data_IF_684727714551
#
_entry.id   IF_684727714551
#
_cell.length_a   1.000
_cell.length_b   1.000
_cell.length_c   1.000
_cell.angle_alpha   90.00
_cell.angle_beta   90.00
_cell.angle_gamma   90.00
#
_symmetry.space_group_name_H-M   'P 1'
#
loop_
_entity.id
_entity.type
_entity.pdbx_description
1 polymer ?
#
# COMPACT_ATOMS: atom_id res chain seq x y z
N UNK A 1 -19.86 -1.28 -27.02
CA UNK A 1 -19.41 -2.26 -25.81
C UNK A 1 -18.24 -1.21 -24.99
N UNK A 2 -18.79 0.43 -24.06
CA UNK A 2 -17.97 0.87 -23.60
C UNK A 2 -17.26 -0.33 -22.59
N UNK A 3 -16.09 0.05 -22.44
CA UNK A 3 -15.16 -0.60 -21.34
C UNK A 3 -15.77 -0.20 -19.86
N UNK A 4 -16.41 -1.62 -19.19
CA UNK A 4 -17.37 -1.56 -18.25
C UNK A 4 -15.84 -0.92 -17.32
N UNK A 5 -16.01 -0.07 -16.43
CA UNK A 5 -15.26 0.76 -15.61
C UNK A 5 -15.30 -0.40 -14.45
N UNK A 6 -13.97 -1.27 -13.98
CA UNK A 6 -13.39 -1.91 -12.94
C UNK A 6 -13.87 -1.09 -11.84
N UNK A 7 -13.44 0.16 -11.30
CA UNK A 7 -13.75 0.98 -10.47
C UNK A 7 -14.76 2.10 -10.77
N UNK A 8 -15.37 2.09 -9.52
CA UNK A 8 -16.51 3.48 -9.12
C UNK A 8 -16.36 4.39 -8.04
N UNK A 9 -16.72 5.49 -8.77
CA UNK A 9 -16.74 6.90 -7.30
C UNK A 9 -17.73 6.45 -6.65
N UNK A 10 -17.32 6.51 -4.88
CA UNK A 10 -17.88 6.13 -3.39
C UNK A 10 -18.15 7.35 -2.69
N UNK A 11 -18.84 8.37 -2.72
CA UNK A 11 -18.86 9.32 -2.19
C UNK A 11 -18.77 8.91 -0.52
N UNK A 12 -18.56 9.00 0.50
CA UNK A 12 -18.40 9.00 1.46
C UNK A 12 -18.01 9.95 2.94
N UNK A 13 -18.61 9.66 3.73
CA UNK A 13 -18.49 10.47 4.99
C UNK A 13 -17.57 9.65 6.32
N UNK A 14 -16.35 10.58 6.46
CA UNK A 14 -16.11 9.53 8.08
C UNK A 14 -16.94 9.67 8.68
N UNK A 15 -16.80 8.23 9.31
CA UNK A 15 -17.67 7.73 10.18
C UNK A 15 -17.03 8.24 11.77
N UNK A 16 -15.48 7.47 11.77
CA UNK A 16 -14.70 7.62 13.26
C UNK A 16 -13.66 7.79 12.97
N UNK A 17 -12.59 7.98 13.58
CA UNK A 17 -11.03 8.33 13.80
C UNK A 17 -10.85 7.52 14.59
N UNK A 18 -9.92 6.74 14.88
CA UNK A 18 -9.18 5.89 15.66
C UNK A 18 -7.47 6.25 15.64
N UNK A 19 -7.34 6.84 16.56
CA UNK A 19 -5.68 6.92 16.78
C UNK A 19 -4.85 4.85 17.10
N UNK A 20 -4.31 4.84 16.22
CA UNK A 20 -3.76 3.85 16.64
C UNK A 20 -2.58 4.06 16.98
N UNK A 21 -1.79 4.74 16.82
CA UNK A 21 -0.48 4.98 17.04
C UNK A 21 -0.20 7.00 17.10
N UNK A 22 1.09 7.60 17.77
CA UNK A 22 1.24 8.75 17.37
C UNK A 22 1.67 8.72 15.74
N UNK A 23 1.77 8.07 15.10
CA UNK A 23 2.01 8.81 13.72
C UNK A 23 1.03 8.16 12.52
N UNK A 24 0.16 6.90 13.08
CA UNK A 24 -0.90 6.41 12.28
C UNK A 24 -2.54 6.41 12.58
N UNK A 25 -3.51 6.99 12.29
CA UNK A 25 -4.52 6.82 12.27
C UNK A 25 -5.73 5.96 11.63
N UNK A 26 -6.56 5.20 11.83
CA UNK A 26 -7.38 4.60 10.89
C UNK A 26 -8.84 5.47 10.82
N UNK A 27 -9.19 5.38 9.84
CA UNK A 27 -10.34 6.26 9.25
C UNK A 27 -11.18 5.68 8.76
N UNK A 28 -12.41 5.61 9.67
CA UNK A 28 -13.40 4.68 9.27
C UNK A 28 -14.85 5.23 8.75
N UNK A 29 -14.91 5.04 7.22
CA UNK A 29 -15.64 5.41 6.21
C UNK A 29 -16.76 5.24 6.28
N UNK A 30 -17.62 5.17 5.63
CA UNK A 30 -19.32 5.12 5.58
C UNK A 30 -20.33 5.65 4.17
N UNK A 31 -20.88 5.13 4.30
CA UNK A 31 -21.61 5.74 2.88
C UNK A 31 -22.35 3.84 1.98
N UNK A 32 -24.14 4.79 1.74
CA UNK A 32 -24.68 3.49 1.41
C UNK A 32 -24.07 2.57 0.03
N UNK A 33 -23.89 3.07 -0.77
CA UNK A 33 -22.79 2.56 -2.00
C UNK A 33 -21.40 2.10 -1.36
N UNK A 34 -20.93 1.87 -0.12
CA UNK A 34 -20.08 1.22 0.19
C UNK A 34 -20.04 -0.21 0.41
N UNK A 35 -21.45 -0.36 0.31
CA UNK A 35 -22.44 -2.32 0.20
C UNK A 35 -21.84 -2.65 -1.24
N UNK A 36 -21.38 -1.37 -1.70
CA UNK A 36 -21.22 -2.51 -3.46
C UNK A 36 -20.11 -2.06 -3.86
N UNK A 37 -19.09 -1.78 -2.86
CA UNK A 37 -17.12 -2.10 -3.04
C UNK A 37 -16.91 -3.18 -2.54
N UNK A 38 -16.11 -3.88 -3.76
CA UNK A 38 -15.11 -5.18 -3.49
C UNK A 38 -13.59 -4.82 -3.02
N UNK A 39 -13.07 -6.09 -3.01
CA UNK A 39 -11.79 -6.45 -2.25
C UNK A 39 -11.19 -7.19 -3.26
N UNK A 40 -10.11 -7.70 -3.78
CA UNK A 40 -9.26 -8.72 -4.48
C UNK A 40 -8.04 -9.10 -4.12
N UNK A 41 -7.68 -8.22 -3.24
CA UNK A 41 -6.16 -8.75 -2.79
C UNK A 41 -6.07 -7.94 -1.08
N UNK A 42 -5.26 -8.48 -0.26
CA UNK A 42 -5.01 -7.78 1.10
C UNK A 42 -4.60 -6.52 1.01
N UNK A 43 -3.76 -6.07 0.20
CA UNK A 43 -3.03 -5.12 -0.39
C UNK A 43 -3.52 -4.06 -1.45
N UNK A 44 -5.16 -4.53 -1.43
CA UNK A 44 -6.19 -3.32 -2.46
C UNK A 44 -5.83 -2.05 -2.09
N UNK A 45 -5.41 -1.43 -3.25
CA UNK A 45 -5.23 0.13 -3.74
C UNK A 45 -6.90 0.68 -4.16
N UNK A 46 -7.21 1.90 -3.55
CA UNK A 46 -7.99 2.84 -3.87
C UNK A 46 -7.29 4.07 -4.31
N UNK A 47 -8.18 5.29 -4.73
CA UNK A 47 -7.98 6.23 -5.11
C UNK A 47 -8.75 7.20 -3.64
N UNK A 48 -8.55 7.91 -3.09
CA UNK A 48 -8.99 9.13 -1.84
C UNK A 48 -8.82 10.80 -2.71
N UNK A 49 -10.03 11.22 -3.35
CA UNK A 49 -9.99 12.34 -3.38
C UNK A 49 -10.24 13.57 -2.22
N UNK A 50 -9.55 14.45 -1.60
CA UNK A 50 -9.65 15.20 -1.09
C UNK A 50 -10.34 16.46 -1.37
N UNK A 51 -11.62 17.33 -0.55
CA UNK A 51 -11.87 18.38 -0.82
C UNK A 51 -10.56 19.85 -0.94
N UNK A 52 -10.51 20.40 -1.68
CA UNK A 52 -10.29 21.97 -1.68
C UNK A 52 -10.41 22.57 -0.31
N UNK A 53 -9.35 23.35 -0.08
CA UNK A 53 -9.65 24.39 0.79
C UNK A 53 -10.75 25.30 1.11
N UNK A 54 -11.60 25.10 2.18
CA UNK A 54 -12.82 26.16 2.05
C UNK A 54 -13.95 25.00 1.33
N UNK A 55 -13.97 23.80 0.87
CA UNK A 55 -15.19 22.79 -0.07
C UNK A 55 -15.23 22.02 1.43
N UNK A 56 -16.45 22.35 1.74
CA UNK A 56 -17.18 20.62 2.43
C UNK A 56 -17.13 19.18 1.82
N UNK A 57 -16.83 19.07 0.67
CA UNK A 57 -16.71 17.70 -0.46
C UNK A 57 -15.88 17.82 -1.48
N UNK A 58 -15.31 17.08 -1.98
CA UNK A 58 -14.44 17.17 -3.13
C UNK A 58 -15.97 16.73 -4.37
N UNK A 59 -15.46 17.96 -5.56
CA UNK A 59 -16.12 18.53 -6.35
C UNK A 59 -15.38 17.16 -7.59
N UNK A 60 -15.71 15.90 -8.08
CA UNK A 60 -14.79 14.79 -8.69
C UNK A 60 -16.37 14.83 -9.54
N UNK A 61 -16.29 14.93 -11.12
CA UNK A 61 -17.12 15.07 -11.98
C UNK A 61 -17.64 13.39 -11.85
N UNK A 62 -19.00 12.96 -12.19
CA UNK A 62 -19.07 11.97 -12.78
C UNK A 62 -19.77 11.24 -13.98
N UNK A 63 -19.97 10.57 -14.42
CA UNK A 63 -20.47 9.71 -15.70
C UNK A 63 -19.46 9.09 -16.34
N UNK A 64 -19.43 9.18 -17.57
CA UNK A 64 -18.61 7.60 -18.37
C UNK A 64 -17.33 8.48 -18.41
N UNK A 65 -17.34 10.39 -18.94
CA UNK A 65 -16.40 10.94 -19.00
C UNK A 65 -15.55 11.32 -17.69
N UNK A 66 -16.01 10.62 -16.89
CA UNK A 66 -15.39 11.37 -15.73
C UNK A 66 -13.72 12.16 -15.40
N UNK A 67 -13.03 10.93 -16.23
CA UNK A 67 -11.55 11.15 -15.52
C UNK A 67 -10.96 11.84 -16.43
N UNK A 68 -11.75 12.01 -17.85
CA UNK A 68 -11.44 12.89 -18.88
C UNK A 68 -11.33 14.45 -18.27
N UNK A 69 -12.90 14.67 -17.74
CA UNK A 69 -13.36 16.04 -17.42
C UNK A 69 -12.37 16.46 -16.48
N UNK A 70 -12.33 15.13 -15.27
CA UNK A 70 -11.38 15.72 -14.06
C UNK A 70 -9.71 15.84 -14.28
N UNK A 71 -9.36 15.54 -15.27
CA UNK A 71 -8.39 15.85 -15.87
C UNK A 71 -8.17 17.13 -16.61
N UNK A 72 -9.15 17.82 -16.96
CA UNK A 72 -9.37 19.03 -17.57
C UNK A 72 -9.51 20.11 -16.77
N UNK A 73 -10.09 20.13 -15.43
CA UNK A 73 -10.04 21.11 -14.70
C UNK A 73 -8.76 21.71 -14.11
N UNK A 74 -8.71 22.79 -14.15
CA UNK A 74 -7.70 23.90 -13.67
C UNK A 74 -6.86 23.29 -11.79
N UNK A 75 -5.48 23.18 -11.93
CA UNK A 75 -5.10 22.71 -11.06
C UNK A 75 -5.79 23.09 -9.44
N UNK A 76 -6.26 24.29 -9.46
CA UNK A 76 -6.61 25.16 -8.09
C UNK A 76 -7.77 24.43 -8.58
N UNK A 77 -9.00 23.90 -9.12
CA UNK A 77 -10.45 23.53 -8.88
C UNK A 77 -10.15 21.85 -9.04
N UNK A 78 -8.97 21.36 -9.00
CA UNK A 78 -8.98 19.59 -9.75
C UNK A 78 -9.10 19.07 -8.11
N UNK A 79 -9.73 18.48 -7.46
CA UNK A 79 -9.81 17.59 -6.27
C UNK A 79 -8.57 17.14 -6.10
N UNK A 80 -7.48 17.07 -5.27
CA UNK A 80 -6.33 16.40 -5.24
C UNK A 80 -6.77 15.24 -4.69
N UNK A 81 -5.98 14.11 -5.45
CA UNK A 81 -5.75 12.77 -5.58
C UNK A 81 -4.93 11.56 -4.73
N UNK A 82 -5.07 10.85 -4.19
CA UNK A 82 -3.89 10.27 -2.89
C UNK A 82 -4.28 8.84 -3.39
N UNK A 83 -3.26 7.93 -3.61
CA UNK A 83 -3.16 6.14 -3.62
C UNK A 83 -3.67 5.92 -2.18
N UNK A 84 -4.10 4.83 -1.40
CA UNK A 84 -4.22 4.29 0.08
C UNK A 84 -4.62 2.68 0.16
N UNK A 85 -4.14 2.24 0.63
CA UNK A 85 -4.78 1.01 1.11
C UNK A 85 -6.19 0.58 1.30
N UNK A 86 -6.88 -0.51 1.23
CA UNK A 86 -7.94 -0.62 1.91
C UNK A 86 -7.72 -1.60 2.85
N UNK A 87 -7.90 -1.08 4.39
CA UNK A 87 -7.26 -1.52 5.63
C UNK A 87 -8.08 -2.90 5.74
N UNK A 88 -9.62 -2.72 5.73
CA UNK A 88 -10.49 -3.47 5.88
C UNK A 88 -11.75 -2.88 5.59
N UNK A 89 -12.53 -3.98 4.32
CA UNK A 89 -13.82 -3.49 3.72
C UNK A 89 -14.53 -4.45 4.18
N UNK A 90 -16.00 -3.77 4.82
CA UNK A 90 -17.01 -4.29 5.63
C UNK A 90 -18.41 -3.61 5.16
N UNK A 91 -18.35 -4.31 4.02
CA UNK A 91 -19.73 -4.07 2.92
C UNK A 91 -21.12 -4.18 3.24
N UNK A 92 -21.30 -5.45 4.07
CA UNK A 92 -22.18 -5.48 4.75
C UNK A 92 -22.68 -4.22 5.58
N UNK A 93 -22.01 -3.92 6.53
CA UNK A 93 -21.72 -2.68 7.62
C UNK A 93 -22.21 -1.10 6.79
N UNK A 94 -21.52 -1.02 5.32
CA UNK A 94 -21.20 0.34 4.60
C UNK A 94 -20.20 0.69 5.57
N UNK A 95 -19.19 -0.01 5.35
CA UNK A 95 -17.67 0.41 6.70
C UNK A 95 -16.67 -0.16 5.75
N UNK A 96 -15.63 0.89 5.31
CA UNK A 96 -14.41 0.94 4.82
C UNK A 96 -13.46 1.31 5.67
N UNK A 97 -12.06 0.96 6.05
CA UNK A 97 -11.21 1.79 6.80
C UNK A 97 -9.97 1.73 6.01
N UNK A 98 -9.46 3.00 6.25
CA UNK A 98 -8.10 3.77 5.49
C UNK A 98 -6.90 4.13 6.74
N UNK A 99 -5.87 3.75 6.65
CA UNK A 99 -5.23 3.79 7.45
C UNK A 99 -4.00 5.06 7.02
N UNK A 100 -4.15 6.28 7.93
CA UNK A 100 -3.38 7.26 7.26
C UNK A 100 -2.10 7.37 8.18
N UNK A 101 -0.99 7.92 7.20
CA UNK A 101 0.33 7.71 7.84
C UNK A 101 0.19 9.31 8.18
N UNK A 102 0.46 9.89 9.77
CA UNK A 102 0.52 11.51 10.03
C UNK A 102 2.16 11.96 10.35
N UNK A 103 2.72 12.66 9.00
CA UNK A 103 3.71 13.11 8.78
C UNK A 103 3.84 14.72 9.10
N UNK A 104 3.05 15.20 9.21
CA UNK A 104 2.97 16.68 9.52
C UNK A 104 1.93 17.17 8.10
N UNK A 105 1.58 18.70 7.69
CA UNK A 105 0.77 19.11 7.09
C UNK A 105 1.60 19.53 5.79
N UNK A 106 2.62 18.32 5.12
CA UNK A 106 3.36 18.58 3.88
C UNK A 106 2.14 18.39 2.29
N UNK A 107 1.34 18.25 2.66
CA UNK A 107 0.09 17.48 1.70
C UNK A 107 -0.97 17.54 1.60
N UNK A 108 -1.88 17.62 0.83
CA UNK A 108 -3.68 17.63 1.09
C UNK A 108 -4.28 16.77 1.47
N UNK A 109 -3.76 15.32 1.73
CA UNK A 109 -4.01 13.60 2.78
C UNK A 109 -4.08 14.34 3.62
N UNK A 110 -2.27 14.57 4.17
CA UNK A 110 -2.18 14.85 5.11
C UNK A 110 -2.37 16.12 6.16
N UNK A 111 -2.56 16.69 5.33
CA UNK A 111 -3.28 18.22 6.11
C UNK A 111 -5.17 17.83 6.29
N UNK A 112 -5.64 17.39 5.32
CA UNK A 112 -6.93 16.77 5.88
C UNK A 112 -7.13 16.07 6.91
N UNK A 113 -6.29 14.43 6.78
CA UNK A 113 -6.29 13.30 8.19
C UNK A 113 -6.21 14.22 9.46
N UNK A 114 -4.76 15.32 9.54
CA UNK A 114 -4.86 15.92 10.60
C UNK A 114 -6.19 16.66 11.11
N UNK A 115 -6.62 17.40 10.37
CA UNK A 115 -8.17 17.82 11.16
C UNK A 115 -9.58 17.22 10.97
N UNK A 116 -9.48 15.78 10.35
CA UNK A 116 -10.79 15.45 9.89
C UNK A 116 -11.37 15.25 11.16
N UNK A 117 -12.82 15.38 10.83
CA UNK A 117 -13.99 14.90 11.86
C UNK A 117 -15.31 13.88 11.68
N UNK A 118 -15.56 13.57 12.05
CA UNK A 118 -16.91 12.85 12.10
C UNK A 118 -17.68 13.20 11.17
N UNK A 119 -18.21 13.09 10.01
CA UNK A 119 -19.17 13.76 9.41
C UNK A 119 -18.46 14.39 7.91
N UNK A 120 -17.03 14.65 7.66
CA UNK A 120 -16.19 14.89 7.04
C UNK A 120 -16.28 13.98 5.69
N UNK A 121 -16.32 15.47 4.50
CA UNK A 121 -16.79 13.85 3.44
C UNK A 121 -15.02 13.65 2.13
N UNK A 122 -15.19 12.58 1.90
CA UNK A 122 -14.40 12.66 0.62
C UNK A 122 -14.75 11.41 -0.44
N UNK A 123 -14.31 11.45 -1.94
CA UNK A 123 -14.66 10.66 -2.73
C UNK A 123 -13.52 9.55 -2.76
N UNK A 124 -14.32 8.29 -2.88
CA UNK A 124 -12.80 7.10 -2.86
C UNK A 124 -13.27 6.58 -3.94
N UNK A 125 -12.10 6.22 -5.32
CA UNK A 125 -12.49 5.38 -6.54
C UNK A 125 -11.31 4.13 -5.68
N UNK A 126 -12.87 2.96 -5.97
CA UNK A 126 -12.55 1.22 -5.60
C UNK A 126 -13.27 0.80 -6.95
N UNK A 127 -12.82 -0.86 -6.76
CA UNK A 127 -13.14 -1.85 -6.90
C UNK A 127 -14.81 -1.63 -7.21
N UNK A 128 -15.56 -1.92 -8.14
CA UNK A 128 -16.97 -2.45 -7.98
C UNK A 128 -17.50 -3.63 -7.89
N UNK A 129 -18.05 -4.24 -7.01
CA UNK A 129 -18.88 -5.71 -6.87
C UNK A 129 -19.94 -5.62 -8.24
N UNK A 130 -20.61 -4.63 -8.81
CA UNK A 130 -21.71 -4.97 -9.47
C UNK A 130 -20.51 -5.01 -10.75
N UNK A 131 -19.39 -5.26 -10.66
CA UNK A 131 -18.27 -5.68 -11.77
C UNK A 131 -17.44 -6.95 -11.72
N UNK A 132 -17.95 -8.13 -12.33
CA UNK A 132 -17.37 -9.34 -12.26
C UNK A 132 -15.77 -9.49 -13.24
N UNK A 133 -15.36 -8.38 -13.76
CA UNK A 133 -13.90 -8.32 -14.18
C UNK A 133 -12.85 -7.98 -13.04
N UNK A 134 -11.99 -8.26 -12.96
CA UNK A 134 -11.01 -8.21 -12.11
C UNK A 134 -10.48 -6.70 -11.97
N UNK A 135 -10.37 -6.16 -10.97
CA UNK A 135 -9.96 -4.59 -11.11
C UNK A 135 -8.32 -4.55 -10.76
N UNK A 136 -7.45 -5.27 -10.44
CA UNK A 136 -6.75 -4.73 -10.76
C UNK A 136 -6.07 -3.97 -9.52
N UNK A 137 -4.90 -3.56 -9.15
CA UNK A 137 -4.87 -2.37 -7.63
C UNK A 137 -4.30 -3.09 -6.62
N UNK A 138 -3.99 -4.99 -6.52
CA UNK A 138 -3.60 -5.47 -5.49
C UNK A 138 -2.39 -6.36 -6.01
N UNK A 139 -0.91 -6.31 -5.18
CA UNK A 139 0.16 -6.76 -6.12
C UNK A 139 0.42 -8.47 -4.72
N UNK A 140 -0.37 -8.97 -3.73
CA UNK A 140 0.08 -9.69 -2.99
C UNK A 140 -0.66 -11.34 -3.81
N UNK A 141 0.47 -11.65 -5.27
CA UNK A 141 0.03 -12.76 -5.56
C UNK A 141 1.42 -13.89 -5.11
N UNK A 142 1.62 -14.68 -3.79
CA UNK A 142 2.55 -15.48 -4.14
C UNK A 142 2.13 -16.73 -4.90
N UNK A 143 3.16 -17.59 -5.07
CA UNK A 143 2.89 -18.35 -6.23
C UNK A 143 1.99 -20.08 -4.84
N UNK A 144 1.57 -20.97 -5.65
CA UNK A 144 1.18 -22.02 -4.75
C UNK A 144 2.06 -22.34 -3.90
N UNK A 145 1.74 -22.82 -2.54
CA UNK A 145 2.89 -23.88 -1.59
C UNK A 145 3.99 -23.19 -1.30
N UNK A 146 4.20 -21.51 -1.69
CA UNK A 146 5.79 -20.80 -0.78
C UNK A 146 5.64 -21.36 0.51
N UNK A 147 7.17 -21.66 0.61
CA UNK A 147 7.82 -22.16 1.60
C UNK A 147 7.69 -20.84 2.67
N UNK A 148 8.63 -20.02 2.24
CA UNK A 148 8.86 -19.29 2.95
C UNK A 148 8.97 -17.31 2.20
N UNK A 149 8.40 -16.39 3.36
CA UNK A 149 7.86 -15.17 3.31
C UNK A 149 8.45 -14.16 3.60
N UNK A 150 9.00 -13.12 2.54
CA UNK A 150 9.91 -11.68 2.90
C UNK A 150 8.73 -10.46 2.70
N UNK A 151 8.31 -10.31 3.74
CA UNK A 151 7.91 -8.48 3.69
C UNK A 151 8.85 -7.39 4.42
N UNK A 152 9.22 -6.79 3.65
CA UNK A 152 9.76 -5.57 3.81
C UNK A 152 9.24 -4.27 3.63
N UNK A 153 8.67 -3.37 4.43
CA UNK A 153 7.55 -2.13 4.41
C UNK A 153 7.82 -1.07 5.20
N UNK A 154 7.79 -0.16 5.23
CA UNK A 154 7.86 1.09 5.60
C UNK A 154 6.47 1.13 6.65
N UNK A 155 5.69 2.80 7.01
CA UNK A 155 4.63 2.41 7.18
C UNK A 155 3.70 3.35 6.63
N UNK A 156 3.74 3.39 5.48
CA UNK A 156 2.81 4.05 4.09
C UNK A 156 2.22 2.28 3.91
N UNK A 157 3.42 1.34 3.90
CA UNK A 157 2.73 0.09 3.39
C UNK A 157 2.59 -1.13 4.65
N UNK A 158 2.30 -0.67 5.63
CA UNK A 158 1.67 -1.39 6.88
C UNK A 158 0.35 -1.36 7.08
N UNK A 159 -0.39 -0.88 6.14
CA UNK A 159 -2.13 -1.56 6.03
C UNK A 159 -1.66 -2.77 5.10
N UNK A 160 -1.39 -2.62 3.89
CA UNK A 160 -0.80 -3.92 3.25
C UNK A 160 -0.03 -4.93 4.35
N UNK A 161 0.00 -4.92 4.72
CA UNK A 161 1.41 -6.18 5.19
C UNK A 161 0.43 -6.46 6.42
N UNK A 162 -0.59 -5.82 7.18
CA UNK A 162 -1.55 -6.30 7.96
C UNK A 162 -2.41 -7.19 7.46
N UNK A 163 -3.10 -6.76 6.24
CA UNK A 163 -3.87 -7.35 5.48
C UNK A 163 -3.55 -8.96 5.18
N UNK A 164 -1.91 -8.70 4.99
CA UNK A 164 -1.35 -9.91 3.88
C UNK A 164 -1.16 -10.78 5.26
N UNK A 165 -0.57 -10.49 6.64
CA UNK A 165 -0.75 -11.07 7.88
C UNK A 165 -1.53 -11.38 8.17
N UNK A 166 -3.00 -11.20 8.28
CA UNK A 166 -4.09 -11.57 8.19
C UNK A 166 -4.33 -12.92 7.58
N UNK A 167 -4.23 -12.74 6.29
CA UNK A 167 -4.90 -13.56 5.20
C UNK A 167 -4.27 -15.06 5.59
N UNK A 168 -2.82 -14.73 5.88
CA UNK A 168 -1.64 -15.97 6.25
C UNK A 168 -2.07 -16.60 7.71
N UNK A 169 -2.65 -15.64 8.39
CA UNK A 169 -3.10 -16.72 9.44
C UNK A 169 -4.58 -17.53 9.95
N UNK A 170 -4.79 -17.24 8.28
CA UNK A 170 -6.05 -17.99 8.30
C UNK A 170 -5.93 -19.39 7.41
N UNK A 171 -4.20 -19.19 6.60
CA UNK A 171 -3.96 -20.47 6.13
C UNK A 171 -4.13 -21.77 6.99
N UNK A 172 -4.14 -22.87 6.77
CA UNK A 172 -3.89 -24.20 7.54
C UNK A 172 -2.60 -24.27 8.03
N UNK A 173 -1.84 -24.35 6.72
CA UNK A 173 0.06 -24.60 6.90
C UNK A 173 0.21 -23.01 6.24
N UNK A 174 0.76 -22.06 7.13
CA UNK A 174 1.17 -20.61 6.79
C UNK A 174 2.49 -21.24 6.28
N UNK A 175 3.10 -20.45 5.59
CA UNK A 175 4.37 -20.01 5.45
C UNK A 175 5.61 -19.63 6.34
N UNK A 176 6.87 -20.02 6.40
CA UNK A 176 7.67 -19.49 7.60
C UNK A 176 7.37 -17.56 7.25
N UNK A 177 7.34 -16.40 7.36
CA UNK A 177 7.47 -15.24 7.26
C UNK A 177 7.75 -14.44 8.25
N UNK A 178 9.04 -13.85 7.62
CA UNK A 178 9.91 -12.71 7.89
C UNK A 178 9.25 -11.40 7.80
N UNK A 179 8.51 -10.93 8.40
CA UNK A 179 8.11 -8.95 8.52
C UNK A 179 9.35 -8.18 8.83
N UNK A 180 9.88 -6.94 8.32
CA UNK A 180 11.07 -6.23 8.99
C UNK A 180 9.83 -4.99 8.32
N UNK A 181 9.87 -3.88 9.03
CA UNK A 181 8.87 -3.09 9.38
C UNK A 181 9.34 -2.04 9.87
N UNK A 182 9.47 -0.66 8.72
CA UNK A 182 9.89 0.12 9.35
C UNK A 182 8.47 1.20 9.43
N UNK A 183 8.83 2.04 11.12
CA UNK A 183 8.00 2.75 11.47
C UNK A 183 8.79 4.42 11.71
N UNK A 184 7.78 5.25 11.88
CA UNK A 184 8.75 6.32 12.56
C UNK A 184 9.02 7.15 13.79
N UNK A 185 8.69 5.92 14.41
CA UNK A 185 9.16 6.03 15.75
C UNK A 185 8.54 4.46 16.89
N UNK A 186 8.82 4.35 18.13
CA UNK A 186 9.02 2.93 18.68
C UNK A 186 7.58 3.31 19.09
N UNK A 187 7.22 3.64 19.21
CA UNK A 187 5.46 4.08 19.58
C UNK A 187 4.37 3.80 18.55
N UNK A 188 4.73 3.63 17.50
CA UNK A 188 4.25 3.46 16.34
C UNK A 188 4.14 2.03 15.99
N UNK A 189 4.67 1.04 16.61
CA UNK A 189 4.71 -0.55 16.83
C UNK A 189 2.98 -0.62 16.58
N UNK A 190 1.95 -1.19 15.94
CA UNK A 190 0.77 -1.35 16.17
C UNK A 190 0.65 -3.37 16.17
N UNK A 191 -0.60 -3.87 17.10
CA UNK A 191 -0.46 -5.14 17.39
C UNK A 191 -0.62 -5.30 15.99
N UNK A 192 -0.34 -6.75 15.26
CA UNK A 192 -0.74 -7.25 14.07
C UNK A 192 -1.12 -8.70 14.50
N UNK A 193 -2.58 -9.17 13.65
CA UNK A 193 -2.46 -10.30 13.46
C UNK A 193 -1.93 -10.99 12.31
N UNK A 194 -0.84 -12.21 12.85
CA UNK A 194 -0.01 -12.68 12.42
C UNK A 194 -0.08 -14.70 12.51
N UNK A 195 0.34 -15.60 11.07
CA UNK A 195 0.85 -16.77 12.07
C UNK A 195 1.69 -17.03 12.96
N UNK A 196 1.78 -18.08 13.76
CA UNK A 196 2.94 -18.48 14.58
C UNK A 196 3.86 -18.58 13.81
N UNK A 197 4.13 -18.91 12.86
CA UNK A 197 5.39 -18.81 11.88
C UNK A 197 5.76 -17.68 11.70
N UNK A 198 5.74 -16.50 11.83
CA UNK A 198 6.31 -15.48 11.45
C UNK A 198 6.46 -14.87 12.52
N UNK A 199 7.61 -13.81 11.83
CA UNK A 199 8.28 -13.23 12.82
C UNK A 199 8.61 -11.72 12.42
N UNK A 200 7.63 -10.76 13.23
CA UNK A 200 7.52 -9.62 13.31
C UNK A 200 8.59 -8.44 13.63
N UNK A 201 9.36 -8.11 12.81
CA UNK A 201 10.69 -7.06 13.33
C UNK A 201 10.28 -5.39 13.10
N UNK A 202 10.27 -4.85 13.82
CA UNK A 202 9.52 -3.45 14.31
C UNK A 202 11.35 -2.49 13.98
N UNK A 203 11.06 -1.91 13.36
CA UNK A 203 12.39 -0.89 13.13
C UNK A 203 12.06 0.92 13.37
N UNK A 204 12.67 1.61 14.49
CA UNK A 204 12.12 2.45 14.36
C UNK A 204 13.11 3.33 13.49
N UNK A 205 12.72 4.17 12.87
CA UNK A 205 13.60 4.91 12.10
C UNK A 205 14.13 6.21 12.68
N UNK A 206 13.47 6.74 14.14
CA UNK A 206 14.05 8.21 14.26
C UNK A 206 14.66 9.07 13.35
N UNK A 207 15.49 9.58 14.09
CA UNK A 207 16.78 10.52 12.91
C UNK A 207 17.17 10.01 11.27
N UNK A 208 16.79 9.04 11.31
CA UNK A 208 18.21 8.08 10.13
C UNK A 208 16.69 8.40 8.64
N UNK A 209 17.72 8.16 7.45
CA UNK A 209 16.74 8.39 6.58
C UNK A 209 16.14 7.51 5.99
N UNK A 210 14.92 7.84 5.29
CA UNK A 210 13.71 6.61 5.60
C UNK A 210 14.30 5.32 4.59
N UNK A 211 13.79 4.74 4.85
CA UNK A 211 14.25 3.19 4.40
C UNK A 211 15.59 2.93 4.33
N UNK A 212 16.62 3.45 5.59
CA UNK A 212 18.14 2.98 5.45
C UNK A 212 17.75 1.84 7.04
N UNK A 213 16.89 1.72 7.82
CA UNK A 213 17.04 0.85 8.55
C UNK A 213 16.44 -0.43 8.03
N UNK A 214 15.61 -0.28 6.88
CA UNK A 214 15.21 -1.71 6.28
C UNK A 214 15.97 -2.21 5.90
N UNK A 215 16.54 -1.31 4.66
CA UNK A 215 18.12 -1.59 4.28
C UNK A 215 19.04 -2.45 4.93
N UNK A 216 19.38 -2.02 6.12
CA UNK A 216 20.19 -2.47 7.10
C UNK A 216 19.47 -3.64 7.52
N UNK A 217 18.42 -4.04 7.61
CA UNK A 217 17.66 -4.83 8.24
C UNK A 217 17.91 -6.61 7.27
N UNK A 218 17.50 -6.14 6.11
CA UNK A 218 17.36 -6.99 5.05
C UNK A 218 18.54 -7.21 4.72
N UNK A 219 19.77 -6.99 5.01
CA UNK A 219 21.34 -6.86 4.88
C UNK A 219 21.32 -7.85 6.29
N UNK A 220 21.08 -7.72 7.33
CA UNK A 220 21.45 -8.66 8.45
C UNK A 220 20.71 -9.73 8.46
N UNK A 221 19.83 -9.88 8.28
CA UNK A 221 18.73 -10.77 7.96
C UNK A 221 19.42 -12.27 6.35
N UNK A 222 19.83 -11.63 5.58
CA UNK A 222 20.23 -12.35 4.38
C UNK A 222 21.86 -12.20 4.22
N UNK A 223 22.61 -11.60 5.13
CA UNK A 223 24.14 -12.14 4.70
C UNK A 223 24.54 -13.11 4.87
N UNK A 224 23.74 -14.52 5.38
CA UNK A 224 24.06 -15.71 5.75
C UNK A 224 23.52 -16.48 4.27
N UNK A 225 22.97 -15.93 3.58
CA UNK A 225 22.40 -17.08 2.43
C UNK A 225 23.50 -16.89 1.42
N UNK A 226 24.01 -18.36 1.14
CA UNK A 226 25.11 -18.62 -0.13
C UNK A 226 24.06 -17.79 -1.65
N UNK A 227 25.03 -17.34 -1.79
CA UNK A 227 25.29 -15.91 -3.03
C UNK A 227 25.03 -17.35 -4.42
N UNK A 228 23.71 -17.62 -5.07
CA UNK A 228 24.02 -18.03 -6.26
C UNK A 228 23.76 -17.21 -7.33
N UNK A 229 24.46 -17.93 -8.15
CA UNK A 229 24.34 -17.54 -9.73
C UNK A 229 25.16 -16.29 -9.69
N UNK A 230 25.55 -15.77 -11.08
CA UNK A 230 25.88 -14.65 -11.59
C UNK A 230 24.86 -13.78 -11.87
N UNK A 231 24.32 -12.46 -11.02
CA UNK A 231 23.62 -11.64 -10.34
C UNK A 231 22.89 -11.47 -11.69
N UNK A 232 21.74 -11.19 -12.27
CA UNK A 232 21.10 -10.90 -13.47
C UNK A 232 21.54 -9.73 -13.66
N UNK A 233 21.64 -9.07 -14.60
CA UNK A 233 21.46 -7.64 -15.10
C UNK A 233 20.27 -6.87 -14.64
N UNK A 234 20.51 -6.12 -13.85
CA UNK A 234 19.15 -4.72 -13.31
C UNK A 234 19.20 -3.92 -14.04
N UNK A 235 18.33 -3.64 -14.91
CA UNK A 235 18.16 -2.59 -15.80
C UNK A 235 18.59 -1.45 -14.52
N UNK A 236 18.41 0.40 -15.27
CA UNK A 236 18.47 1.19 -14.66
C UNK A 236 17.42 1.86 -14.17
N UNK A 237 16.56 1.95 -13.28
CA UNK A 237 15.69 2.73 -12.89
C UNK A 237 15.33 4.31 -12.05
N UNK A 238 15.50 4.97 -12.99
CA UNK A 238 15.70 6.34 -12.34
C UNK A 238 14.35 6.47 -11.65
N UNK A 239 14.64 6.12 -10.66
CA UNK A 239 12.94 6.10 -9.50
C UNK A 239 12.86 7.70 -9.27
N UNK A 240 13.58 8.81 -9.86
CA UNK A 240 13.13 10.02 -10.05
C UNK A 240 12.45 10.71 -11.13
N UNK A 241 12.52 9.63 -12.18
CA UNK A 241 11.27 9.94 -13.49
C UNK A 241 10.67 8.87 -13.72
N UNK A 242 10.56 7.57 -12.84
CA UNK A 242 9.59 6.63 -12.99
C UNK A 242 9.62 6.02 -11.87
N UNK A 243 7.96 5.70 -11.67
CA UNK A 243 7.35 4.78 -10.12
C UNK A 243 8.20 3.62 -10.36
N UNK A 244 8.77 3.17 -9.53
CA UNK A 244 9.43 1.35 -9.59
C UNK A 244 8.34 0.78 -9.21
N UNK A 245 8.14 -0.29 -10.44
CA UNK A 245 6.54 -1.11 -9.62
C UNK A 245 7.04 -2.39 -10.65
N UNK A 246 7.25 -3.28 -10.06
CA UNK A 246 7.72 -4.61 -10.41
C UNK A 246 7.26 -6.11 -9.96
N UNK A 247 6.05 -6.41 -10.57
CA UNK A 247 5.36 -7.47 -9.98
C UNK A 247 6.30 -8.97 -10.10
N UNK A 248 6.01 -9.81 -9.21
CA UNK A 248 6.53 -10.99 -9.31
C UNK A 248 5.66 -12.39 -10.86
N UNK A 249 5.93 -12.82 -11.06
CA UNK A 249 5.32 -13.73 -11.68
C UNK A 249 5.16 -15.01 -10.81
N UNK A 250 3.86 -15.01 -10.84
CA UNK A 250 3.37 -16.31 -10.42
C UNK A 250 3.59 -17.89 -10.84
N UNK A 251 4.27 -17.77 -11.52
CA UNK A 251 5.13 -19.52 -12.33
C UNK A 251 6.22 -19.27 -11.56
N UNK A 252 6.73 -18.47 -11.28
CA UNK A 252 8.01 -19.06 -10.46
C UNK A 252 7.97 -20.29 -9.50
N UNK A 253 9.12 -21.36 -10.19
CA UNK A 253 9.74 -22.45 -9.16
C UNK A 253 10.20 -21.52 -7.80
N UNK A 254 9.88 -21.21 -6.85
CA UNK A 254 10.71 -20.62 -5.59
C UNK A 254 10.01 -21.14 -4.20
N UNK A 255 10.92 -21.34 -3.62
CA UNK A 255 10.45 -22.23 -1.96
C UNK A 255 10.57 -20.24 -1.26
N UNK A 256 10.60 -19.45 -2.16
CA UNK A 256 10.28 -17.73 -1.28
C UNK A 256 10.09 -16.92 -2.02
N UNK A 257 8.92 -16.07 -1.49
CA UNK A 257 8.37 -14.65 -2.10
C UNK A 257 8.29 -13.93 -1.39
N UNK A 258 8.89 -12.84 -1.97
CA UNK A 258 8.81 -11.29 -1.46
C UNK A 258 8.24 -10.57 -2.11
N UNK A 259 7.98 -9.43 -0.80
CA UNK A 259 6.79 -7.91 -0.75
C UNK A 259 7.72 -6.98 -0.10
N UNK A 260 7.99 -6.29 -1.37
CA UNK A 260 8.73 -4.72 -0.80
C UNK A 260 7.90 -3.52 -1.31
N UNK A 261 7.82 -3.21 -0.14
CA UNK A 261 6.91 -1.67 -0.31
C UNK A 261 7.35 -0.46 0.42
N UNK A 262 7.77 0.48 -0.06
CA UNK A 262 7.32 2.09 0.73
C UNK A 262 8.44 3.03 0.05
N UNK A 263 9.41 3.93 0.12
CA UNK A 263 10.13 4.79 -0.13
C UNK A 263 10.57 4.52 -1.49
N UNK A 264 10.27 5.22 -2.34
CA UNK A 264 10.80 4.39 -3.98
C UNK A 264 12.67 4.26 -4.01
N UNK A 265 13.35 5.16 -3.58
CA UNK A 265 14.83 5.18 -3.09
C UNK A 265 15.19 3.82 -1.93
N UNK A 266 14.52 3.70 -1.25
CA UNK A 266 14.98 2.44 -0.44
C UNK A 266 14.51 1.10 -1.10
N UNK A 267 13.24 1.02 -1.83
CA UNK A 267 12.80 0.13 -2.39
C UNK A 267 13.90 -0.25 -3.32
N UNK A 268 14.34 0.70 -4.15
CA UNK A 268 15.04 0.35 -5.58
C UNK A 268 16.89 -0.03 -4.49
N UNK A 269 17.45 0.45 -3.57
CA UNK A 269 18.47 -0.07 -2.61
C UNK A 269 18.06 -1.64 -2.38
N UNK A 270 16.99 -2.15 -1.87
CA UNK A 270 16.92 -3.35 -1.64
C UNK A 270 16.65 -3.89 -2.71
N UNK A 271 15.63 -3.70 -3.75
CA UNK A 271 15.89 -4.27 -5.35
C UNK A 271 17.64 -4.75 -5.74
N UNK A 272 18.27 -3.74 -5.35
CA UNK A 272 19.88 -4.09 -5.83
C UNK A 272 20.34 -5.24 -5.46
N UNK A 273 20.20 -4.87 -3.74
CA UNK A 273 20.99 -5.88 -2.51
C UNK A 273 19.98 -7.29 -2.93
N UNK A 274 19.25 -7.50 -2.98
CA UNK A 274 17.99 -8.79 -3.10
C UNK A 274 18.53 -9.50 -4.31
N UNK A 275 18.61 -9.16 -5.18
CA UNK A 275 18.96 -9.46 -6.89
C UNK A 275 20.70 -9.48 -7.26
N UNK A 276 21.05 -8.54 -6.99
CA UNK A 276 22.53 -8.87 -7.13
C UNK A 276 23.29 -9.31 -6.21
N UNK A 277 23.15 -9.25 -5.00
CA UNK A 277 24.04 -9.27 -4.04
C UNK A 277 23.86 -10.77 -3.18
N UNK A 278 22.14 -10.94 -3.42
CA UNK A 278 21.84 -12.09 -2.44
C UNK A 278 21.39 -13.42 -3.78
N UNK A 279 21.26 -12.55 -5.01
CA UNK A 279 21.28 -13.98 -6.09
C UNK A 279 19.67 -13.80 -6.24
N UNK A 280 18.03 -13.63 -5.76
CA UNK A 280 17.14 -14.19 -5.48
C UNK A 280 16.50 -13.57 -6.52
N UNK A 281 15.91 -14.96 -7.79
CA UNK A 281 15.19 -14.66 -8.65
C UNK A 281 14.15 -13.16 -8.63
N UNK A 282 14.40 -12.89 -9.31
CA UNK A 282 13.95 -11.66 -9.63
C UNK A 282 12.02 -11.14 -9.68
N UNK A 283 11.34 -12.86 -10.51
CA UNK A 283 10.23 -13.31 -10.26
C UNK A 283 9.59 -13.62 -9.10
N UNK A 284 10.30 -14.08 -8.10
CA UNK A 284 9.74 -14.40 -6.94
C UNK A 284 9.56 -12.83 -5.88
N UNK A 285 9.63 -12.07 -6.55
CA UNK A 285 9.86 -10.57 -5.84
C UNK A 285 8.57 -9.71 -6.45
N UNK A 286 8.02 -9.21 -5.58
CA UNK A 286 7.51 -7.78 -5.86
C UNK A 286 7.66 -6.73 -5.28
N UNK A 287 8.01 -5.48 -6.28
CA UNK A 287 8.55 -3.89 -5.37
C UNK A 287 8.19 -2.99 -5.81
N UNK A 288 7.49 -2.38 -5.17
CA UNK A 288 6.81 -0.99 -5.33
C UNK A 288 6.97 0.04 -3.95
N UNK A 289 7.28 0.97 -5.06
CA UNK A 289 7.65 2.32 -4.65
C UNK A 289 6.45 3.19 -4.69
N UNK A 290 5.99 2.98 -2.82
CA UNK A 290 4.26 3.96 -2.68
C UNK A 290 4.22 5.25 -2.80
N UNK A 291 5.70 5.79 -2.60
CA UNK A 291 6.18 7.18 -2.00
C UNK A 291 7.61 7.82 -2.76
N UNK A 292 7.70 9.03 -2.48
CA UNK A 292 9.24 9.19 -3.07
C UNK A 292 9.28 10.67 -2.44
N UNK A 293 10.50 10.86 -1.18
CA UNK A 293 10.53 12.01 -0.37
C UNK A 293 10.73 13.17 -1.79
N UNK A 294 9.62 13.95 -1.06
CA UNK A 294 10.48 15.33 -2.22
C UNK A 294 9.44 15.52 -3.65
N UNK A 295 8.80 14.26 -3.60
CA UNK A 295 7.81 14.17 -4.56
C UNK A 295 6.38 13.90 -4.63
N UNK A 296 5.79 14.74 -5.38
CA UNK A 296 4.18 14.50 -5.25
C UNK A 296 4.28 12.92 -6.79
N UNK A 297 3.79 11.79 -6.08
CA UNK A 297 3.30 10.86 -7.31
C UNK A 297 1.85 11.35 -7.48
N UNK A 298 1.72 11.34 -8.96
CA UNK A 298 0.00 11.74 -9.36
C UNK A 298 -0.56 10.13 -9.79
#
# INVERSE_FOLDING_TARGET
>A
MAAQQTYRLFEVALKERRVLSPSLDRMVFTGADVARMKTEGPDQRIKVFFPLPGQDAPDVPSGEDWYARYRALPDDARPPMRTFTVRQLRAGDCEVDVDFVLHGETGPASRWATHARPGDRVVLLAPDADCADSSEGWEWKPPAGVGQVLLVADETALPAVAGILEELAGLADPPRTLALLEIAQAGDAVPLKAPATAELVWLPRGQQAHGQRLLQAVQARLAAAPAVAEGAELDDIDVDAQILWEQADASADGAMYAWVAGEAGAVMAIRRYLVKDCGLDRRAITFMGYWRQGRVLD
#
